data_IF_702229556653
#
_entry.id   IF_702229556653
#
_cell.length_a   1.000
_cell.length_b   1.000
_cell.length_c   1.000
_cell.angle_alpha   90.00
_cell.angle_beta   90.00
_cell.angle_gamma   90.00
#
_symmetry.space_group_name_H-M   'P 1'
#
loop_
_entity.id
_entity.type
_entity.pdbx_description
1 polymer ?
#
# COMPACT_ATOMS: atom_id res chain seq x y z
N UNK A 1 6.16 13.52 5.64
CA UNK A 1 5.36 12.96 5.15
C UNK A 1 5.31 11.78 4.57
N UNK A 2 4.84 10.68 4.58
CA UNK A 2 5.40 9.51 3.40
C UNK A 2 4.44 9.55 2.10
N UNK A 3 4.92 9.23 0.98
CA UNK A 3 3.78 9.57 -0.25
C UNK A 3 3.36 7.62 -0.13
N UNK A 4 2.50 7.19 -0.59
CA UNK A 4 1.71 6.12 -1.28
C UNK A 4 1.06 6.00 -2.36
N UNK A 5 0.88 5.13 -3.13
CA UNK A 5 -0.18 4.74 -4.02
C UNK A 5 -1.41 4.34 -3.54
N UNK A 6 -2.45 5.04 -3.78
CA UNK A 6 -4.05 4.73 -3.05
C UNK A 6 -4.74 4.35 -4.72
N UNK A 7 -6.20 3.71 -3.99
CA UNK A 7 -7.25 4.33 -5.05
C UNK A 7 -8.25 4.20 -3.98
N UNK A 8 -8.93 5.62 -4.55
CA UNK A 8 -10.76 5.86 -3.71
C UNK A 8 -11.39 5.04 -4.28
N UNK A 9 -11.23 4.31 -5.52
CA UNK A 9 -12.30 3.71 -6.69
C UNK A 9 -11.47 3.17 -7.63
N UNK A 10 -12.14 1.94 -8.18
CA UNK A 10 -11.30 0.50 -9.12
C UNK A 10 -11.81 1.56 -9.74
N UNK A 11 -10.91 0.96 -11.08
CA UNK A 11 -10.60 0.86 -12.21
C UNK A 11 -9.11 1.26 -13.39
N UNK A 12 -8.97 1.10 -14.24
CA UNK A 12 -7.58 1.06 -14.81
C UNK A 12 -6.74 2.32 -14.20
N UNK A 13 -5.79 2.51 -15.17
CA UNK A 13 -4.30 3.12 -14.35
C UNK A 13 -4.89 4.13 -13.76
N UNK A 14 -5.69 5.11 -14.27
CA UNK A 14 -6.49 6.59 -14.08
C UNK A 14 -6.73 6.90 -12.94
N UNK A 15 -6.87 5.63 -11.75
CA UNK A 15 -7.42 5.38 -10.44
C UNK A 15 -6.66 5.65 -9.71
N UNK A 16 -4.90 5.10 -9.63
CA UNK A 16 -3.89 5.19 -9.01
C UNK A 16 -3.63 7.03 -8.91
N UNK A 17 -3.73 7.39 -7.44
CA UNK A 17 -3.47 8.71 -6.62
C UNK A 17 -2.07 8.68 -5.74
N UNK A 18 -0.84 9.60 -6.18
CA UNK A 18 -0.11 9.41 -5.46
C UNK A 18 -0.39 10.62 -4.31
N UNK A 19 -0.58 10.24 -3.40
CA UNK A 19 -0.93 11.04 -2.41
C UNK A 19 -0.07 10.81 -0.98
N UNK A 20 -0.43 11.91 0.02
CA UNK A 20 0.41 11.71 1.29
C UNK A 20 -0.57 11.14 1.85
N UNK A 21 0.45 9.90 3.04
CA UNK A 21 -0.26 9.19 3.77
C UNK A 21 0.29 9.38 5.07
N UNK A 22 -0.24 8.73 6.39
CA UNK A 22 0.64 9.40 7.81
C UNK A 22 0.57 7.44 8.54
N UNK A 23 1.73 6.90 8.46
CA UNK A 23 2.24 5.69 8.71
C UNK A 23 2.29 6.16 10.31
N UNK A 24 1.53 5.50 11.31
CA UNK A 24 1.45 5.61 12.71
C UNK A 24 2.46 5.15 13.04
N UNK A 25 2.57 4.56 14.13
CA UNK A 25 3.43 3.58 15.45
C UNK A 25 2.61 2.55 15.00
N UNK A 26 3.62 1.31 14.96
CA UNK A 26 3.36 -0.04 14.53
C UNK A 26 2.60 -0.12 16.43
N UNK A 27 1.44 -1.21 16.25
CA UNK A 27 0.53 -1.93 17.54
C UNK A 27 1.20 -3.04 17.82
N UNK A 28 0.93 -3.63 18.53
CA UNK A 28 0.91 -4.90 19.24
C UNK A 28 1.07 -6.44 18.28
N UNK A 29 2.07 -6.72 17.69
CA UNK A 29 2.63 -7.66 16.45
C UNK A 29 3.09 -7.25 15.50
N UNK A 30 3.35 -5.96 15.21
CA UNK A 30 3.48 -4.77 14.26
C UNK A 30 4.69 -4.33 14.06
N UNK A 31 5.17 -4.19 12.84
CA UNK A 31 6.31 -3.32 13.24
C UNK A 31 6.42 -2.09 11.97
N UNK A 32 6.71 -1.34 12.11
CA UNK A 32 7.02 0.04 10.78
C UNK A 32 7.90 -0.45 10.14
N UNK A 33 8.35 -0.34 8.65
CA UNK A 33 9.58 -0.96 8.05
C UNK A 33 9.36 0.51 7.17
N UNK A 34 10.65 0.96 6.61
CA UNK A 34 11.23 1.27 5.91
C UNK A 34 11.14 0.78 4.61
N UNK A 35 10.61 1.01 3.39
CA UNK A 35 10.91 0.18 2.43
C UNK A 35 12.25 0.77 1.05
N UNK A 36 12.70 -0.45 1.21
CA UNK A 36 14.19 0.15 0.15
C UNK A 36 13.87 -0.74 -1.38
N UNK A 37 13.15 -1.15 -1.25
CA UNK A 37 12.44 -2.27 -2.67
C UNK A 37 10.94 -2.48 -2.42
N UNK A 38 10.01 -2.30 -3.38
CA UNK A 38 9.09 -2.60 -3.34
C UNK A 38 8.74 -3.00 -4.74
N UNK A 39 7.69 -4.64 -4.61
CA UNK A 39 7.71 -5.72 -5.90
C UNK A 39 6.23 -5.17 -6.56
N UNK A 40 5.94 -5.23 -7.62
CA UNK A 40 5.23 -5.40 -8.28
C UNK A 40 4.19 -6.47 -9.21
N UNK A 41 3.16 -7.10 -8.67
CA UNK A 41 3.07 -8.40 -8.78
C UNK A 41 1.49 -7.95 -9.80
N UNK A 42 1.16 -8.78 -10.76
CA UNK A 42 -0.12 -9.06 -11.36
C UNK A 42 -1.53 -8.71 -10.57
N UNK A 43 -1.41 -9.63 -9.23
CA UNK A 43 -2.62 -9.24 -8.46
C UNK A 43 -3.03 -8.21 -8.15
N UNK A 44 -2.45 -7.08 -7.97
CA UNK A 44 -1.82 -5.40 -7.80
C UNK A 44 -3.10 -5.40 -8.95
N UNK A 45 -3.11 -5.10 -10.22
CA UNK A 45 -4.12 -4.88 -11.37
C UNK A 45 -5.47 -5.26 -10.87
N UNK A 46 -5.45 -6.79 -10.49
CA UNK A 46 -6.90 -7.49 -9.73
C UNK A 46 -7.84 -6.29 -8.88
N UNK A 47 -6.46 -6.48 -7.83
CA UNK A 47 -7.26 -5.07 -6.48
C UNK A 47 -7.77 -4.09 -7.34
N UNK A 48 -6.92 -3.21 -8.05
CA UNK A 48 -7.10 -1.80 -8.72
C UNK A 48 -8.85 -2.02 -9.35
N UNK A 49 -8.57 -3.33 -10.50
CA UNK A 49 -9.86 -2.84 -11.32
C UNK A 49 -10.90 -3.42 -10.87
N UNK A 50 -10.80 -3.98 -8.99
CA UNK A 50 -12.02 -4.33 -8.63
C UNK A 50 -12.22 -5.64 -8.97
N UNK A 51 -11.90 -6.71 -9.33
CA UNK A 51 -11.92 -7.97 -9.86
C UNK A 51 -11.48 -8.78 -8.31
N UNK A 52 -10.61 -8.53 -7.93
CA UNK A 52 -10.86 -8.79 -6.36
C UNK A 52 -10.98 -7.77 -5.31
N UNK A 53 -12.03 -7.73 -4.67
CA UNK A 53 -12.75 -6.38 -3.48
C UNK A 53 -11.39 -6.51 -2.77
N UNK A 54 -11.41 -4.56 -2.35
CA UNK A 54 -10.88 -4.39 -0.90
C UNK A 54 -12.23 -2.95 -0.80
N UNK A 55 -11.66 -2.83 0.22
CA UNK A 55 -12.78 -1.71 1.27
C UNK A 55 -11.41 -0.81 0.90
N UNK A 56 -12.28 0.17 0.05
CA UNK A 56 -11.66 1.53 -0.50
C UNK A 56 -11.81 2.57 0.74
N UNK A 57 -10.90 3.70 0.99
CA UNK A 57 -9.62 3.59 0.03
C UNK A 57 -8.92 2.65 0.65
N UNK A 58 -8.02 2.40 -0.12
CA UNK A 58 -7.01 1.49 -0.03
C UNK A 58 -5.67 2.05 -0.86
N UNK A 59 -4.23 1.08 -0.15
CA UNK A 59 -3.41 0.94 -1.05
C UNK A 59 -2.90 -0.29 -1.70
N UNK A 60 -2.08 -0.87 -2.41
CA UNK A 60 -2.27 -1.46 -2.94
C UNK A 60 -0.72 -1.88 -3.28
N UNK A 61 -0.38 -3.31 -3.71
CA UNK A 61 0.72 -4.43 -3.25
C UNK A 61 0.90 -4.59 -2.37
N UNK A 62 1.78 -5.78 -2.03
CA UNK A 62 1.58 -7.26 -1.06
C UNK A 62 2.92 -7.68 -1.16
N UNK A 63 4.38 -7.12 -1.44
CA UNK A 63 5.78 -7.59 -1.16
C UNK A 63 6.71 -6.11 -0.92
N UNK A 64 7.18 -6.08 -0.35
CA UNK A 64 8.48 -5.16 -0.39
C UNK A 64 9.57 -5.76 0.93
N UNK A 65 10.62 -5.18 0.38
CA UNK A 65 12.13 -5.35 1.73
C UNK A 65 12.16 -4.04 1.54
N UNK A 66 12.97 -4.25 3.14
CA UNK A 66 13.12 -2.72 3.65
C UNK A 66 13.91 -3.08 5.46
N UNK A 67 14.39 -2.00 6.00
CA UNK A 67 14.77 -1.52 7.41
C UNK A 67 13.52 -1.77 8.42
N UNK A 68 13.33 -2.45 9.28
CA UNK A 68 12.63 -2.33 10.30
C UNK A 68 13.05 -1.14 11.18
N UNK A 69 12.49 -0.10 11.39
CA UNK A 69 12.70 1.32 11.88
C UNK A 69 11.82 1.38 13.54
N UNK A 70 11.13 0.70 13.57
CA UNK A 70 10.33 0.88 14.79
C UNK A 70 9.49 -0.98 15.02
N UNK A 71 9.07 -1.28 16.19
CA UNK A 71 8.46 -2.38 16.84
C UNK A 71 7.00 -2.19 17.57
N UNK A 72 5.84 -2.70 17.14
CA UNK A 72 4.87 -2.61 18.39
C UNK A 72 5.21 -3.57 19.72
#
# INVERSE_FOLDING_TARGET
>A
MTKAIRIHTVGGPEVLAWEDVQVGDPGPGEVRVRHTAIGLNYIDTYHRSGAYKLPLPTGIGQEAAGVVEAVG
#
